data_IF_489117722960
#
_entry.id   IF_489117722960
#
_cell.length_a   1.000
_cell.length_b   1.000
_cell.length_c   1.000
_cell.angle_alpha   90.00
_cell.angle_beta   90.00
_cell.angle_gamma   90.00
#
_symmetry.space_group_name_H-M   'P 1'
#
loop_
_entity.id
_entity.type
_entity.pdbx_description
1 polymer ?
#
# COMPACT_ATOMS: atom_id res chain seq x y z
N UNK A 1 -23.12 25.12 -9.30
CA UNK A 1 -23.50 23.71 -8.79
C UNK A 1 -23.38 22.59 -9.51
N UNK A 2 -22.07 21.82 -9.44
CA UNK A 2 -22.51 20.87 -10.19
C UNK A 2 -23.50 19.60 -10.02
N UNK A 3 -24.56 18.93 -11.45
CA UNK A 3 -25.48 18.18 -11.27
C UNK A 3 -24.73 16.96 -10.58
N UNK A 4 -25.45 16.14 -10.30
CA UNK A 4 -25.29 14.98 -9.40
C UNK A 4 -25.19 13.78 -11.07
N UNK A 5 -25.69 14.27 -12.11
CA UNK A 5 -25.60 13.89 -13.51
C UNK A 5 -23.84 13.91 -13.76
N UNK A 6 -23.85 15.36 -14.06
CA UNK A 6 -22.21 15.45 -14.46
C UNK A 6 -21.36 14.85 -13.59
N UNK A 7 -21.31 14.80 -12.70
CA UNK A 7 -20.28 13.87 -11.36
C UNK A 7 -20.54 12.15 -12.02
N UNK A 8 -21.67 11.97 -12.37
CA UNK A 8 -21.50 10.42 -12.79
C UNK A 8 -20.85 10.38 -14.16
N UNK A 9 -21.17 10.94 -14.82
CA UNK A 9 -20.47 11.22 -15.82
C UNK A 9 -18.67 11.08 -16.12
N UNK A 10 -18.70 11.99 -15.24
CA UNK A 10 -16.77 12.28 -14.79
C UNK A 10 -16.53 11.04 -14.54
N UNK A 11 -17.10 9.93 -13.42
CA UNK A 11 -17.37 8.94 -12.94
C UNK A 11 -16.79 7.82 -14.42
N UNK A 12 -17.63 8.01 -14.63
CA UNK A 12 -17.60 6.97 -16.04
C UNK A 12 -16.71 7.13 -17.52
N UNK A 13 -16.36 8.45 -17.05
CA UNK A 13 -15.30 8.94 -18.00
C UNK A 13 -13.57 8.70 -17.76
N UNK A 14 -13.62 8.42 -16.40
CA UNK A 14 -12.23 8.40 -15.40
C UNK A 14 -11.99 7.01 -15.67
N UNK A 15 -13.39 6.07 -15.67
CA UNK A 15 -13.05 4.40 -15.48
C UNK A 15 -12.77 3.82 -17.07
N UNK A 16 -13.10 4.65 -18.29
CA UNK A 16 -12.98 4.47 -19.44
C UNK A 16 -11.07 4.76 -19.66
N UNK A 17 -10.77 5.90 -19.01
CA UNK A 17 -9.44 6.12 -19.48
C UNK A 17 -8.25 5.55 -18.37
N UNK A 18 -8.24 4.55 -18.16
CA UNK A 18 -6.87 3.53 -17.40
C UNK A 18 -5.87 3.79 -18.21
N UNK A 19 -5.43 5.36 -17.91
CA UNK A 19 -3.73 5.38 -18.39
C UNK A 19 -3.48 6.12 -17.02
N UNK A 20 -2.20 5.98 -16.90
CA UNK A 20 -1.21 5.70 -15.87
C UNK A 20 -0.92 7.58 -15.82
N UNK A 21 -0.46 8.49 -14.74
CA UNK A 21 -0.58 9.90 -14.55
C UNK A 21 0.31 10.47 -15.44
N UNK A 22 0.93 9.44 -16.83
CA UNK A 22 2.28 9.62 -18.04
C UNK A 22 1.19 9.17 -18.92
N UNK A 23 0.25 8.74 -18.92
CA UNK A 23 -1.11 8.74 -20.45
C UNK A 23 -0.42 7.54 -21.02
N UNK A 24 0.27 6.97 -20.36
CA UNK A 24 0.38 5.48 -20.74
C UNK A 24 -0.72 4.44 -20.54
N UNK A 25 -0.82 3.34 -21.56
CA UNK A 25 -2.50 2.44 -20.66
C UNK A 25 -2.23 1.72 -19.91
N UNK A 26 -2.91 1.48 -18.99
CA UNK A 26 -2.39 0.88 -17.87
C UNK A 26 -2.72 -0.08 -17.95
N UNK A 27 -0.95 -0.77 -18.18
CA UNK A 27 -1.14 -2.50 -18.35
C UNK A 27 -1.82 -3.35 -16.88
N UNK A 28 -2.82 -4.40 -17.95
CA UNK A 28 -2.79 -5.08 -16.19
C UNK A 28 -1.65 -5.23 -15.81
N UNK A 29 -1.45 -4.88 -14.62
CA UNK A 29 -0.47 -5.14 -13.76
C UNK A 29 -0.26 -6.35 -13.70
N UNK A 30 0.96 -7.06 -13.96
CA UNK A 30 1.05 -8.34 -13.42
C UNK A 30 1.21 -8.26 -12.22
N UNK A 31 0.07 -9.09 -11.17
CA UNK A 31 0.52 -9.07 -9.64
C UNK A 31 1.83 -9.83 -10.22
N UNK A 32 2.27 -9.14 -9.32
CA UNK A 32 3.83 -9.23 -8.89
C UNK A 32 4.26 -10.76 -8.90
N UNK A 33 4.39 -11.68 -10.17
CA UNK A 33 4.90 -12.77 -10.67
C UNK A 33 5.82 -13.55 -9.58
N UNK A 34 5.66 -13.84 -8.48
CA UNK A 34 6.93 -14.59 -7.91
C UNK A 34 7.17 -15.50 -8.71
N UNK A 35 7.67 -16.15 -10.17
CA UNK A 35 7.85 -16.88 -10.76
C UNK A 35 9.18 -15.63 -11.23
N UNK A 36 10.29 -15.40 -10.49
CA UNK A 36 11.60 -15.87 -11.58
C UNK A 36 11.82 -17.15 -11.71
N UNK A 37 12.38 -17.43 -12.59
CA UNK A 37 13.10 -18.48 -13.54
C UNK A 37 13.58 -19.76 -12.81
N UNK A 38 13.30 -20.37 -13.51
CA UNK A 38 13.80 -22.05 -13.60
C UNK A 38 12.58 -23.24 -12.74
N UNK A 39 13.07 -24.15 -12.97
CA UNK A 39 12.59 -25.28 -13.37
C UNK A 39 12.14 -25.36 -11.39
N UNK A 40 11.68 -25.30 -10.67
CA UNK A 40 11.39 -25.76 -8.85
C UNK A 40 9.81 -25.08 -8.98
N UNK A 41 9.68 -26.40 -8.13
CA UNK A 41 8.39 -26.53 -7.88
C UNK A 41 7.90 -25.78 -6.93
N UNK A 42 6.77 -25.12 -7.39
CA UNK A 42 5.98 -23.09 -7.17
C UNK A 42 5.86 -23.78 -5.88
N UNK A 43 5.99 -23.48 -4.88
CA UNK A 43 5.70 -23.86 -3.08
C UNK A 43 4.70 -22.38 -3.20
N UNK A 44 3.36 -23.13 -2.68
CA UNK A 44 2.17 -22.07 -2.64
C UNK A 44 2.69 -21.26 -1.36
N UNK A 45 3.05 -20.02 -2.07
CA UNK A 45 2.88 -18.84 -1.53
C UNK A 45 2.11 -19.13 0.31
N UNK A 46 2.92 -18.65 1.59
CA UNK A 46 2.80 -18.77 2.92
C UNK A 46 1.93 -16.96 3.43
N UNK A 47 0.74 -17.27 3.76
CA UNK A 47 0.36 -16.10 4.42
C UNK A 47 0.26 -16.08 5.87
N UNK A 48 1.04 -15.29 7.05
CA UNK A 48 0.81 -14.99 8.06
C UNK A 48 -0.60 -14.23 8.32
N UNK A 49 -1.44 -14.39 9.33
CA UNK A 49 -2.29 -13.57 9.72
C UNK A 49 -2.51 -13.04 11.44
N UNK A 50 -2.27 -12.09 11.64
CA UNK A 50 -1.85 -11.44 13.00
C UNK A 50 -3.23 -10.81 13.47
N UNK A 51 -3.26 -10.76 14.42
CA UNK A 51 -4.67 -10.10 15.13
C UNK A 51 -5.87 -10.27 13.70
N UNK A 52 -6.99 -9.06 14.63
CA UNK A 52 -8.37 -9.36 13.81
C UNK A 52 -8.32 -9.19 12.24
N UNK A 53 -8.90 -10.39 11.64
CA UNK A 53 -9.20 -10.37 10.05
C UNK A 53 -10.39 -10.16 9.23
N UNK A 54 -10.86 -9.70 8.26
CA UNK A 54 -11.95 -9.84 8.02
C UNK A 54 -12.16 -11.32 7.01
N UNK A 55 -12.92 -11.83 7.28
CA UNK A 55 -13.70 -13.33 6.23
C UNK A 55 -13.33 -13.32 4.97
N UNK A 56 -12.96 -11.44 4.03
CA UNK A 56 -13.05 -11.51 2.78
C UNK A 56 -11.53 -11.19 2.77
N UNK A 57 -10.34 -10.96 3.17
CA UNK A 57 -8.91 -10.92 3.28
C UNK A 57 -8.95 -12.36 3.17
N UNK A 58 -9.20 -13.17 4.36
CA UNK A 58 -9.25 -14.63 3.93
C UNK A 58 -9.39 -15.49 3.04
N UNK A 59 -10.49 -15.14 2.76
CA UNK A 59 -10.85 -15.74 1.29
C UNK A 59 -10.37 -14.97 -0.01
N UNK A 60 -9.93 -13.74 -0.25
CA UNK A 60 -8.96 -13.23 -0.54
C UNK A 60 -7.60 -13.92 -1.34
N UNK A 61 -6.81 -14.40 -0.12
CA UNK A 61 -5.36 -14.88 0.16
C UNK A 61 -6.19 -16.77 -0.32
N UNK A 62 -6.87 -17.02 0.45
CA UNK A 62 -6.85 -18.23 -0.03
C UNK A 62 -7.72 -18.57 -1.86
N UNK A 63 -8.15 -17.81 -2.48
CA UNK A 63 -8.35 -17.75 -3.94
C UNK A 63 -7.33 -17.41 -4.70
N UNK A 64 -6.38 -16.69 -4.11
CA UNK A 64 -5.04 -16.21 -4.81
C UNK A 64 -4.09 -17.22 -4.58
N UNK A 65 -4.33 -18.59 -3.76
CA UNK A 65 -3.62 -20.06 -3.59
C UNK A 65 -2.62 -20.01 -2.73
N UNK A 66 -2.94 -18.73 -1.35
CA UNK A 66 -2.05 -19.06 -0.08
C UNK A 66 -2.70 -19.74 0.96
N UNK A 67 -1.07 -20.60 1.32
CA UNK A 67 -1.73 -21.39 2.36
C UNK A 67 -1.49 -20.46 3.58
N UNK A 68 -1.94 -20.80 4.80
CA UNK A 68 -2.19 -19.93 6.38
C UNK A 68 -1.04 -20.29 7.19
N UNK A 69 -0.27 -20.08 7.56
CA UNK A 69 0.52 -20.20 8.71
C UNK A 69 0.43 -19.67 10.18
N UNK A 70 1.07 -20.20 11.08
CA UNK A 70 1.17 -19.64 12.47
C UNK A 70 2.34 -19.12 12.81
N UNK A 71 3.18 -19.77 11.96
CA UNK A 71 4.45 -19.29 12.21
C UNK A 71 5.09 -18.16 11.67
N UNK A 72 5.72 -17.05 12.76
CA UNK A 72 6.67 -16.16 12.53
C UNK A 72 7.57 -15.71 12.34
N UNK A 73 8.02 -16.69 11.59
CA UNK A 73 9.17 -17.26 11.02
C UNK A 73 9.18 -17.34 9.83
N UNK A 74 8.33 -17.87 9.49
CA UNK A 74 8.01 -18.89 7.91
C UNK A 74 7.02 -18.29 6.92
N UNK A 75 6.73 -17.20 6.67
CA UNK A 75 5.95 -16.89 5.54
C UNK A 75 6.45 -15.76 4.81
N UNK A 76 5.47 -15.44 3.61
CA UNK A 76 6.26 -14.53 2.42
C UNK A 76 5.17 -13.41 2.78
N UNK A 77 3.87 -13.40 2.94
CA UNK A 77 3.29 -12.47 3.80
C UNK A 77 2.61 -12.28 4.70
N UNK A 78 2.38 -11.34 5.39
CA UNK A 78 1.92 -11.22 6.58
C UNK A 78 1.15 -9.82 6.57
N UNK A 79 -0.65 -10.27 7.09
CA UNK A 79 -1.40 -9.23 6.95
C UNK A 79 -1.80 -8.87 8.45
N UNK A 80 -2.90 -8.24 8.90
CA UNK A 80 -3.42 -7.83 10.13
C UNK A 80 -3.14 -6.46 10.84
N UNK A 81 -3.02 -7.19 12.12
CA UNK A 81 -2.60 -5.76 12.98
C UNK A 81 -1.45 -5.11 12.60
N UNK A 82 -1.53 -3.66 12.63
CA UNK A 82 0.20 -2.79 12.43
C UNK A 82 1.33 -3.58 13.52
N UNK A 83 2.63 -3.84 13.44
CA UNK A 83 3.01 -4.31 14.66
C UNK A 83 4.53 -3.40 14.82
N UNK A 84 5.17 -3.62 15.58
CA UNK A 84 6.12 -2.96 16.38
C UNK A 84 7.35 -2.76 15.36
N UNK A 85 7.96 -1.61 15.43
CA UNK A 85 8.98 -1.33 14.79
C UNK A 85 10.67 -2.54 14.55
N UNK A 86 10.79 -3.18 15.83
CA UNK A 86 11.57 -3.88 16.56
C UNK A 86 10.83 -5.31 15.29
N UNK A 87 9.48 -5.73 15.42
CA UNK A 87 8.52 -6.66 14.71
C UNK A 87 9.40 -6.75 13.06
N UNK A 88 9.06 -5.29 12.58
CA UNK A 88 9.35 -4.85 11.23
C UNK A 88 11.03 -5.24 10.57
N UNK A 89 11.72 -4.76 11.77
CA UNK A 89 13.18 -5.00 11.57
C UNK A 89 13.37 -6.45 11.53
N UNK A 90 12.37 -7.29 12.09
CA UNK A 90 13.20 -8.97 11.73
C UNK A 90 12.28 -9.50 10.86
N UNK A 91 12.20 -8.56 9.50
CA UNK A 91 11.70 -9.39 8.41
C UNK A 91 12.94 -9.65 7.57
N UNK A 92 12.71 -10.45 6.96
CA UNK A 92 13.65 -11.57 5.97
C UNK A 92 13.52 -10.77 4.52
N UNK A 93 14.67 -10.73 3.86
CA UNK A 93 14.27 -10.91 2.28
C UNK A 93 13.26 -11.59 1.45
N UNK A 94 12.14 -11.27 0.51
CA UNK A 94 11.26 -12.05 -0.18
C UNK A 94 9.83 -11.81 0.91
N UNK A 95 10.31 -11.37 2.22
CA UNK A 95 8.82 -11.31 3.19
C UNK A 95 8.23 -9.95 2.99
N UNK A 96 7.30 -9.96 3.20
CA UNK A 96 6.29 -8.44 2.79
C UNK A 96 5.23 -8.56 4.55
N UNK A 97 5.31 -7.43 4.65
CA UNK A 97 4.61 -6.97 5.94
C UNK A 97 3.50 -5.86 4.91
N UNK A 98 1.85 -5.82 5.45
CA UNK A 98 1.18 -5.00 4.29
C UNK A 98 1.39 -3.16 5.73
N UNK A 99 1.96 -3.41 6.43
CA UNK A 99 1.95 -2.12 6.74
C UNK A 99 3.47 -1.81 6.59
N UNK A 100 3.30 -0.19 6.77
CA UNK A 100 4.99 0.41 6.45
C UNK A 100 5.06 1.13 8.37
N UNK A 101 6.65 0.85 8.33
CA UNK A 101 7.02 1.53 9.65
C UNK A 101 6.81 2.97 9.62
N UNK A 102 6.36 3.62 11.11
CA UNK A 102 6.10 4.81 10.90
C UNK A 102 5.05 5.28 10.60
N UNK A 103 4.17 4.72 9.63
CA UNK A 103 2.43 4.72 9.05
C UNK A 103 1.42 5.37 10.60
N UNK A 104 1.73 5.28 11.41
CA UNK A 104 0.81 6.01 12.75
C UNK A 104 1.05 7.58 12.37
N UNK A 105 2.07 8.33 11.98
CA UNK A 105 2.35 9.73 11.62
C UNK A 105 1.19 10.07 10.73
N UNK A 106 0.75 9.79 10.12
CA UNK A 106 -0.03 9.81 8.73
C UNK A 106 -1.32 8.97 8.93
N UNK A 107 -1.69 8.44 9.76
CA UNK A 107 -2.74 7.89 10.01
C UNK A 107 -3.91 8.20 11.56
N UNK A 108 -2.90 8.50 12.14
CA UNK A 108 -3.41 9.11 13.72
C UNK A 108 -3.49 10.81 13.48
N UNK A 109 -4.91 10.92 14.10
CA UNK A 109 -5.16 12.17 13.65
C UNK A 109 -4.55 13.66 13.74
N UNK A 110 -4.05 13.62 15.78
CA UNK A 110 -3.17 13.91 16.23
C UNK A 110 -1.91 13.95 15.39
N UNK A 111 -1.23 13.28 15.04
CA UNK A 111 0.00 13.15 14.68
C UNK A 111 -0.02 13.41 13.48
N UNK A 112 -0.67 13.62 12.18
CA UNK A 112 -1.08 14.21 11.03
C UNK A 112 -1.32 15.51 10.72
N UNK A 113 -2.15 15.83 12.25
CA UNK A 113 -2.10 17.51 12.18
C UNK A 113 -0.81 17.84 12.48
N UNK A 114 -0.35 17.86 13.23
CA UNK A 114 0.75 17.78 13.85
C UNK A 114 2.24 18.18 12.27
N UNK A 115 1.94 16.93 11.87
CA UNK A 115 3.02 16.63 10.61
C UNK A 115 2.52 17.42 9.22
N UNK A 116 1.33 17.84 9.25
CA UNK A 116 0.10 18.57 8.13
C UNK A 116 1.07 20.25 8.76
N UNK A 117 0.81 20.88 10.07
CA UNK A 117 1.03 21.92 10.39
C UNK A 117 2.44 22.27 10.37
N UNK A 118 3.83 21.28 10.64
CA UNK A 118 5.02 21.08 9.88
C UNK A 118 5.23 21.64 8.74
N UNK A 119 4.56 20.55 7.75
CA UNK A 119 5.01 20.37 6.01
C UNK A 119 4.25 22.22 6.22
N UNK A 120 3.41 22.66 6.40
CA UNK A 120 3.04 23.69 6.19
C UNK A 120 4.04 25.26 6.26
N UNK A 121 4.65 24.91 6.82
CA UNK A 121 5.50 25.48 7.12
C UNK A 121 6.65 25.89 6.53
N UNK A 122 7.08 24.63 5.94
CA UNK A 122 8.37 24.36 4.68
C UNK A 122 7.72 24.92 3.28
N UNK A 123 6.47 24.68 3.12
CA UNK A 123 6.14 25.60 1.78
C UNK A 123 6.14 27.11 1.94
N UNK A 124 6.37 27.56 3.20
CA UNK A 124 6.50 29.00 2.99
C UNK A 124 8.06 29.45 3.07
N UNK A 125 8.65 28.63 3.73
CA UNK A 125 10.31 28.90 3.89
C UNK A 125 10.79 28.75 2.24
N UNK A 126 10.13 27.95 1.47
CA UNK A 126 10.56 27.66 -0.43
C UNK A 126 9.88 29.16 -1.38
N UNK A 127 8.70 29.62 -0.57
CA UNK A 127 8.08 30.85 -1.32
C UNK A 127 8.96 31.82 -0.73
N UNK A 128 9.28 32.42 0.33
CA UNK A 128 10.41 33.09 0.62
C UNK A 128 12.10 33.46 0.04
N UNK A 129 12.40 31.75 -0.36
CA UNK A 129 13.85 31.60 -1.07
C UNK A 129 13.30 32.16 -2.31
N UNK A 130 12.55 32.12 -3.21
CA UNK A 130 12.72 32.30 -4.84
C UNK A 130 11.95 33.86 -4.76
N UNK A 131 11.46 34.52 -3.44
CA UNK A 131 11.42 35.74 -3.84
C UNK A 131 13.34 36.55 -3.24
N UNK A 132 14.05 35.67 -2.33
CA UNK A 132 15.20 36.69 -2.30
C UNK A 132 15.93 35.81 -3.24
N UNK A 133 15.93 35.11 -4.09
CA UNK A 133 17.01 34.67 -4.95
C UNK A 133 16.46 34.88 -6.54
N UNK A 134 15.14 35.68 -6.63
CA UNK A 134 14.95 36.48 -8.00
C UNK A 134 15.32 37.40 -8.30
#
# INVERSE_FOLDING_TARGET
MFSIKDYQEEINRRRMLKKDYLGKPLVKNNCFDFTNQGDEIQENPIVLFIGPTTRAVRRTFADAGFITTDSETKFNVMWGTPQSLEWIGRLVPGQVCAHIAGQYCIVRKDSLAETLSRASFFNKEFELLEIFLG
#
